data_IF_473990227732
#
_entry.id   IF_473990227732
#
_cell.length_a   1.000
_cell.length_b   1.000
_cell.length_c   1.000
_cell.angle_alpha   90.00
_cell.angle_beta   90.00
_cell.angle_gamma   90.00
#
_symmetry.space_group_name_H-M   'P 1'
#
loop_
_entity.id
_entity.type
_entity.pdbx_description
1 polymer ?
#
# COMPACT_ATOMS: atom_id res chain seq x y z
N UNK A 1 16.35 24.87 23.50
CA UNK A 1 14.71 25.07 23.38
C UNK A 1 14.32 24.37 22.38
N UNK A 2 14.75 24.09 21.28
CA UNK A 2 13.76 23.83 19.99
C UNK A 2 13.52 22.22 20.30
N UNK A 3 14.50 21.49 20.86
CA UNK A 3 14.86 20.09 20.88
C UNK A 3 13.25 19.82 21.65
N UNK A 4 12.51 20.21 22.73
CA UNK A 4 11.75 19.89 23.60
C UNK A 4 10.40 20.20 22.50
N UNK A 5 10.31 21.15 21.55
CA UNK A 5 8.91 21.29 21.09
C UNK A 5 9.07 20.30 19.87
N UNK A 6 9.88 19.85 19.06
CA UNK A 6 10.02 18.91 18.25
C UNK A 6 9.52 17.23 19.14
N UNK A 7 10.27 17.00 20.45
CA UNK A 7 9.41 16.06 20.57
C UNK A 7 7.99 15.67 21.86
N UNK A 8 7.33 17.09 21.96
CA UNK A 8 6.12 17.40 22.41
C UNK A 8 5.23 16.87 20.61
N UNK A 9 5.30 17.47 19.96
CA UNK A 9 4.68 17.25 18.62
C UNK A 9 4.81 15.92 17.97
N UNK A 10 5.76 15.31 18.49
CA UNK A 10 5.58 13.54 17.81
C UNK A 10 4.99 12.83 19.11
N UNK A 11 4.73 13.35 20.31
CA UNK A 11 3.88 12.61 21.04
C UNK A 11 2.76 12.88 20.97
N UNK A 12 2.48 14.01 20.77
CA UNK A 12 1.10 14.73 20.28
C UNK A 12 0.37 13.50 19.35
N UNK A 13 1.35 13.81 18.09
CA UNK A 13 0.93 12.85 17.06
C UNK A 13 0.88 11.64 17.18
N UNK A 14 1.75 10.96 17.78
CA UNK A 14 1.32 9.32 18.07
C UNK A 14 0.19 9.00 19.01
N UNK A 15 0.14 9.97 19.86
CA UNK A 15 -1.26 9.79 20.75
C UNK A 15 -2.49 9.96 19.96
N UNK A 16 -2.74 10.73 18.78
CA UNK A 16 -3.94 11.23 17.86
C UNK A 16 -4.21 9.92 17.04
N UNK A 17 -2.80 9.67 16.50
CA UNK A 17 -3.23 8.47 15.82
C UNK A 17 -3.07 7.30 16.66
N UNK A 18 -2.72 6.83 17.69
CA UNK A 18 -3.28 5.93 18.30
C UNK A 18 -5.11 6.26 18.61
N UNK A 19 -5.20 7.21 19.16
CA UNK A 19 -6.73 6.97 19.57
C UNK A 19 -7.31 7.07 17.64
N UNK A 20 -7.16 7.25 16.46
CA UNK A 20 -7.37 7.41 15.29
C UNK A 20 -7.78 5.56 14.67
N UNK A 21 -6.26 4.90 14.93
CA UNK A 21 -6.52 3.68 15.19
C UNK A 21 -7.71 2.90 15.50
N UNK A 22 -7.58 3.57 16.95
CA UNK A 22 -8.31 2.85 18.03
C UNK A 22 -9.95 3.37 17.38
N UNK A 23 -10.04 4.07 17.42
CA UNK A 23 -12.01 4.24 16.74
C UNK A 23 -12.08 3.68 15.16
N UNK A 24 -11.22 3.64 14.32
CA UNK A 24 -11.15 3.11 13.26
C UNK A 24 -11.52 1.27 13.52
N UNK A 25 -10.66 0.82 14.31
CA UNK A 25 -10.56 -0.61 14.56
C UNK A 25 -12.26 -1.26 15.48
N UNK A 26 -12.31 -0.03 16.11
CA UNK A 26 -13.49 -0.25 16.84
C UNK A 26 -14.96 0.00 16.08
N UNK A 27 -14.61 0.46 15.06
CA UNK A 27 -15.75 0.43 13.81
C UNK A 27 -15.75 -0.28 12.80
N UNK A 28 -14.71 -1.05 12.42
CA UNK A 28 -14.41 -2.56 11.83
C UNK A 28 -14.91 -3.38 12.83
N UNK A 29 -14.19 -3.68 13.97
CA UNK A 29 -15.07 -4.48 14.24
C UNK A 29 -16.60 -4.98 14.45
N UNK A 30 -17.46 -3.50 14.56
CA UNK A 30 -18.59 -3.50 15.16
C UNK A 30 -19.52 -3.65 13.52
N UNK A 31 -18.57 -3.78 12.36
CA UNK A 31 -19.50 -4.11 11.36
C UNK A 31 -19.30 -5.68 10.86
N UNK A 32 -18.46 -6.55 11.75
CA UNK A 32 -18.70 -7.94 11.41
C UNK A 32 -19.53 -8.70 12.27
N UNK A 33 -20.65 -8.02 12.24
CA UNK A 33 -22.26 -9.11 12.60
C UNK A 33 -22.73 -9.89 11.83
N UNK A 34 -22.21 -11.16 11.82
CA UNK A 34 -22.94 -12.03 10.70
C UNK A 34 -23.69 -11.16 9.82
N UNK A 35 -23.29 -11.13 8.23
CA UNK A 35 -24.19 -10.53 7.50
C UNK A 35 -25.09 -11.53 6.96
N UNK A 36 -25.94 -12.27 6.70
CA UNK A 36 -26.36 -13.03 6.01
C UNK A 36 -26.25 -12.42 4.78
N UNK A 37 -25.70 -12.91 3.50
CA UNK A 37 -25.33 -12.82 2.34
C UNK A 37 -26.88 -12.94 2.03
N UNK A 38 -27.28 -11.98 1.23
CA UNK A 38 -29.32 -11.89 1.05
C UNK A 38 -29.20 -12.67 -0.29
N UNK A 39 -29.80 -13.89 -0.53
CA UNK A 39 -29.63 -14.42 -1.53
C UNK A 39 -29.93 -13.69 -3.00
N UNK A 40 -28.79 -13.62 -3.60
CA UNK A 40 -28.96 -12.22 -4.65
C UNK A 40 -30.11 -13.30 -6.04
N UNK A 41 -30.85 -12.29 -6.19
CA UNK A 41 -31.91 -12.60 -7.02
C UNK A 41 -31.39 -12.17 -8.65
N UNK A 42 -31.97 -12.70 -9.52
CA UNK A 42 -31.79 -12.06 -11.07
C UNK A 42 -32.05 -10.79 -11.10
N UNK A 43 -32.91 -10.15 -10.73
CA UNK A 43 -33.27 -8.65 -10.92
C UNK A 43 -32.32 -7.74 -10.14
N UNK A 44 -31.67 -8.32 -9.02
CA UNK A 44 -30.20 -7.70 -7.91
C UNK A 44 -28.89 -7.89 -9.13
N UNK A 45 -28.76 -9.26 -9.61
CA UNK A 45 -28.07 -9.01 -10.36
C UNK A 45 -27.69 -8.09 -11.72
N UNK A 46 -29.06 -8.01 -12.22
CA UNK A 46 -28.91 -7.41 -13.83
C UNK A 46 -29.14 -5.52 -13.43
N UNK A 47 -29.51 -5.57 -11.95
CA UNK A 47 -29.06 -4.08 -11.89
C UNK A 47 -27.57 -3.85 -11.71
N UNK A 48 -26.71 -4.96 -10.47
CA UNK A 48 -25.79 -4.58 -10.20
C UNK A 48 -24.46 -4.45 -11.51
N UNK A 49 -24.51 -5.31 -12.29
CA UNK A 49 -24.23 -5.27 -13.61
C UNK A 49 -24.10 -3.65 -14.63
N UNK A 50 -25.84 -3.23 -14.26
CA UNK A 50 -25.79 -2.15 -15.22
C UNK A 50 -25.33 -1.19 -14.50
N UNK A 51 -24.99 -0.90 -12.90
CA UNK A 51 -23.96 0.10 -12.28
C UNK A 51 -22.74 -0.05 -13.03
N UNK A 52 -22.09 -1.76 -12.88
CA UNK A 52 -20.67 -1.73 -13.25
C UNK A 52 -20.55 -1.26 -14.14
N UNK A 53 -21.21 -1.50 -15.26
CA UNK A 53 -21.10 -0.83 -17.13
C UNK A 53 -21.23 0.58 -16.99
N UNK A 54 -22.11 1.22 -15.92
CA UNK A 54 -21.92 2.61 -15.99
C UNK A 54 -20.54 2.97 -15.59
N UNK A 55 -19.57 2.62 -14.64
CA UNK A 55 -18.97 2.83 -14.31
C UNK A 55 -17.39 2.40 -15.20
N UNK A 56 -17.59 1.43 -15.46
CA UNK A 56 -16.25 1.09 -16.75
C UNK A 56 -16.44 1.70 -17.95
N UNK A 57 -17.74 2.28 -18.43
CA UNK A 57 -17.72 3.29 -19.25
C UNK A 57 -16.90 4.62 -18.62
N UNK A 58 -17.10 4.91 -17.85
CA UNK A 58 -16.64 6.29 -17.22
C UNK A 58 -15.23 5.59 -17.12
N UNK A 59 -14.92 5.18 -16.24
CA UNK A 59 -13.00 4.45 -16.27
C UNK A 59 -12.57 4.54 -17.67
N UNK A 60 -13.35 4.18 -18.27
CA UNK A 60 -12.30 3.98 -19.87
C UNK A 60 -12.51 5.53 -20.69
N UNK A 61 -13.51 6.10 -20.72
CA UNK A 61 -13.34 7.45 -20.70
C UNK A 61 -12.49 8.55 -20.61
N UNK A 62 -11.84 8.23 -19.42
CA UNK A 62 -11.38 8.85 -18.20
C UNK A 62 -9.31 7.92 -18.94
N UNK A 63 -9.38 6.67 -18.75
CA UNK A 63 -7.83 6.24 -19.01
C UNK A 63 -7.48 6.43 -20.89
N UNK A 64 -8.90 6.52 -21.69
CA UNK A 64 -8.49 6.40 -22.88
C UNK A 64 -8.36 7.75 -22.94
N UNK A 65 -9.10 9.11 -22.53
CA UNK A 65 -8.45 10.45 -23.26
C UNK A 65 -7.13 10.83 -22.19
N UNK A 66 -6.59 11.51 -23.16
CA UNK A 66 -5.64 11.58 -22.74
C UNK A 66 -5.52 13.17 -21.98
N UNK A 67 -5.05 13.36 -20.88
CA UNK A 67 -5.61 14.50 -19.74
C UNK A 67 -4.60 15.81 -20.53
N UNK A 68 -4.97 16.55 -21.29
CA UNK A 68 -4.78 17.69 -21.52
C UNK A 68 -5.06 19.01 -20.24
N UNK A 69 -5.78 18.32 -19.63
CA UNK A 69 -6.80 19.32 -18.27
C UNK A 69 -6.08 19.30 -17.24
N UNK A 70 -6.15 20.52 -16.19
CA UNK A 70 -5.45 20.88 -14.96
C UNK A 70 -5.96 20.32 -13.98
N UNK A 71 -4.96 20.51 -13.02
CA UNK A 71 -5.28 19.85 -11.58
C UNK A 71 -6.69 19.63 -11.29
N UNK A 72 -7.86 20.26 -11.17
CA UNK A 72 -9.15 20.42 -11.81
C UNK A 72 -9.58 18.87 -11.53
N UNK A 73 -9.65 18.84 -12.88
CA UNK A 73 -9.64 17.18 -13.49
C UNK A 73 -9.33 16.18 -12.91
N UNK A 74 -8.05 16.29 -12.81
CA UNK A 74 -7.45 14.88 -11.66
C UNK A 74 -8.46 15.02 -10.32
N UNK A 75 -8.84 15.95 -9.49
CA UNK A 75 -9.47 16.11 -8.13
C UNK A 75 -11.22 15.72 -8.59
N UNK A 76 -11.90 15.78 -9.62
CA UNK A 76 -12.70 15.26 -10.06
C UNK A 76 -12.64 13.70 -10.56
N UNK A 77 -11.57 13.15 -11.05
CA UNK A 77 -11.49 11.66 -11.69
C UNK A 77 -11.01 10.84 -10.50
N UNK A 78 -10.24 11.46 -9.20
CA UNK A 78 -10.02 10.75 -8.00
C UNK A 78 -11.81 10.50 -6.85
N UNK A 79 -12.27 11.94 -6.77
CA UNK A 79 -13.81 11.61 -6.25
C UNK A 79 -14.78 10.43 -7.19
N UNK A 80 -14.46 10.38 -8.13
CA UNK A 80 -15.16 8.90 -9.21
C UNK A 80 -14.59 7.98 -8.83
N UNK A 81 -13.11 7.80 -8.40
CA UNK A 81 -12.51 6.31 -8.14
C UNK A 81 -12.86 6.06 -7.05
N UNK A 82 -13.04 7.00 -5.69
CA UNK A 82 -13.32 7.20 -4.34
C UNK A 82 -15.09 6.60 -4.30
N UNK A 83 -15.78 7.02 -5.51
CA UNK A 83 -17.45 6.91 -5.45
C UNK A 83 -17.09 5.00 -5.74
N UNK A 84 -16.56 5.04 -6.78
CA UNK A 84 -16.45 3.58 -7.31
C UNK A 84 -16.04 2.48 -6.12
N UNK A 85 -14.86 2.99 -5.17
CA UNK A 85 -14.37 2.11 -4.22
C UNK A 85 -15.73 1.73 -3.29
N UNK A 86 -16.36 3.38 -2.50
CA UNK A 86 -17.63 3.18 -1.95
C UNK A 86 -18.52 1.99 -2.71
N UNK A 87 -18.59 1.97 -3.64
CA UNK A 87 -19.84 1.28 -4.54
C UNK A 87 -19.46 -0.17 -4.18
N UNK A 88 -18.18 -0.34 -4.30
CA UNK A 88 -17.54 -1.96 -4.46
C UNK A 88 -17.86 -2.55 -2.91
N UNK A 89 -17.94 -1.35 -2.16
CA UNK A 89 -17.78 -2.11 -0.56
C UNK A 89 -19.24 -3.22 -0.41
N UNK A 90 -20.00 -3.03 -1.27
CA UNK A 90 -21.58 -3.75 -0.75
C UNK A 90 -21.68 -4.85 -2.00
N UNK A 91 -20.73 -5.27 -2.76
CA UNK A 91 -21.00 -5.66 -3.80
C UNK A 91 -20.32 -7.43 -3.74
N UNK A 92 -20.53 -8.40 -4.52
CA UNK A 92 -19.94 -9.50 -4.95
C UNK A 92 -18.39 -8.98 -5.54
N UNK A 93 -17.37 -9.96 -5.05
CA UNK A 93 -16.63 -9.47 -5.50
C UNK A 93 -16.23 -9.36 -6.51
N UNK A 94 -16.20 -11.02 -7.36
CA UNK A 94 -16.89 -11.41 -8.65
C UNK A 94 -16.95 -9.96 -9.77
N UNK A 95 -17.94 -9.03 -9.25
CA UNK A 95 -18.65 -8.52 -9.74
C UNK A 95 -17.40 -6.98 -9.79
N UNK A 96 -16.93 -6.52 -8.88
CA UNK A 96 -15.84 -5.42 -8.19
C UNK A 96 -14.68 -5.34 -8.80
N UNK A 97 -13.90 -6.45 -8.97
CA UNK A 97 -12.61 -6.64 -9.05
C UNK A 97 -12.02 -5.84 -10.42
N UNK A 98 -13.25 -6.76 -11.69
CA UNK A 98 -12.69 -5.61 -12.85
C UNK A 98 -12.46 -4.34 -12.76
N UNK A 99 -13.48 -3.55 -12.08
CA UNK A 99 -13.45 -2.27 -11.43
C UNK A 99 -12.43 -1.61 -10.83
N UNK A 100 -12.20 -2.06 -9.73
CA UNK A 100 -11.12 -2.14 -8.51
C UNK A 100 -10.03 -1.93 -9.46
N UNK A 101 -9.58 -3.30 -10.47
CA UNK A 101 -8.28 -2.94 -11.52
C UNK A 101 -8.38 -1.86 -11.59
N UNK A 102 -9.24 -1.38 -12.43
CA UNK A 102 -9.75 0.30 -13.36
C UNK A 102 -9.51 0.92 -12.76
N UNK A 103 -9.86 1.26 -11.64
CA UNK A 103 -9.00 2.38 -10.55
C UNK A 103 -8.09 2.50 -10.73
N UNK A 104 -7.69 1.51 -9.79
CA UNK A 104 -6.14 1.04 -9.55
C UNK A 104 -5.06 1.73 -10.96
N UNK A 105 -5.41 1.33 -12.54
CA UNK A 105 -4.70 1.69 -13.33
C UNK A 105 -5.26 3.14 -13.74
N UNK A 106 -6.30 3.28 -13.14
CA UNK A 106 -6.54 4.99 -13.35
C UNK A 106 -5.43 6.32 -12.34
N UNK A 107 -5.43 5.33 -11.43
CA UNK A 107 -4.91 5.90 -10.48
C UNK A 107 -2.99 6.08 -10.83
N UNK A 108 -2.53 4.86 -11.32
CA UNK A 108 -1.10 5.02 -12.03
C UNK A 108 -1.21 5.65 -13.10
N UNK A 109 -1.64 5.67 -14.06
CA UNK A 109 -2.02 6.85 -15.14
C UNK A 109 -1.71 8.31 -14.10
N UNK A 110 -2.52 8.69 -13.53
CA UNK A 110 -2.26 10.16 -12.93
C UNK A 110 -1.42 10.85 -12.47
N UNK A 111 -0.48 9.58 -11.47
CA UNK A 111 0.55 9.90 -10.96
C UNK A 111 1.71 9.91 -12.01
N UNK A 112 1.61 8.96 -12.67
CA UNK A 112 2.93 8.80 -13.75
C UNK A 112 2.78 10.08 -14.59
N UNK A 113 1.53 10.77 -14.72
CA UNK A 113 1.41 12.03 -15.93
C UNK A 113 1.35 13.48 -15.09
N UNK A 114 1.17 13.32 -13.52
CA UNK A 114 1.34 14.30 -12.72
C UNK A 114 1.65 14.02 -11.54
N UNK A 115 3.15 13.71 -11.64
CA UNK A 115 4.54 14.27 -10.47
C UNK A 115 4.28 15.44 -10.09
N UNK A 116 3.29 15.60 -9.33
CA UNK A 116 2.36 16.18 -8.14
C UNK A 116 2.33 15.80 -6.78
N UNK A 117 2.99 15.77 -5.88
CA UNK A 117 2.90 15.30 -4.36
C UNK A 117 1.32 16.11 -4.29
N UNK A 118 1.20 17.18 -4.32
CA UNK A 118 -0.40 18.12 -3.89
C UNK A 118 -1.18 17.30 -4.00
N UNK A 119 -1.52 16.21 -5.34
CA UNK A 119 -2.59 16.05 -5.69
C UNK A 119 -2.92 14.45 -4.41
N UNK A 120 -1.91 14.02 -3.89
CA UNK A 120 -2.31 12.96 -2.66
C UNK A 120 -2.80 14.05 -1.42
N UNK A 121 -2.28 14.61 -1.27
CA UNK A 121 -2.27 15.78 -0.39
C UNK A 121 -3.82 16.29 -0.05
N UNK A 122 -4.78 16.18 -1.13
CA UNK A 122 -5.95 16.76 -0.79
C UNK A 122 -6.72 15.40 -1.33
N UNK A 123 -6.01 14.02 -1.64
CA UNK A 123 -7.11 12.86 -1.57
C UNK A 123 -6.50 11.45 -0.62
N UNK A 124 -6.20 12.06 0.79
CA UNK A 124 -5.48 10.84 1.58
C UNK A 124 -7.01 9.72 1.35
N UNK A 125 -7.95 10.41 1.35
CA UNK A 125 -9.52 9.43 2.05
C UNK A 125 -8.98 8.47 0.87
N UNK A 126 -9.09 8.63 -1.10
CA UNK A 126 -8.83 7.42 -1.69
C UNK A 126 -7.91 6.23 -1.50
N UNK A 127 -6.56 6.98 -0.80
CA UNK A 127 -5.47 6.40 -0.27
C UNK A 127 -5.97 5.27 0.72
N UNK A 128 -6.35 5.96 1.87
CA UNK A 128 -6.96 5.05 3.07
C UNK A 128 -8.20 3.79 2.64
N UNK A 129 -8.76 4.05 1.63
CA UNK A 129 -10.04 3.44 0.90
C UNK A 129 -9.33 1.99 -0.03
N UNK A 130 -8.15 2.37 -0.67
CA UNK A 130 -7.30 1.83 -1.43
C UNK A 130 -6.59 0.92 -0.12
N UNK A 131 -5.88 0.83 0.68
CA UNK A 131 -5.46 0.37 1.54
C UNK A 131 -6.34 -0.44 2.42
N UNK A 132 -7.53 -0.46 2.83
CA UNK A 132 -8.25 -0.83 3.63
C UNK A 132 -8.95 -2.25 2.57
N UNK A 133 -9.13 -1.74 1.54
CA UNK A 133 -9.58 -2.57 0.17
C UNK A 133 -8.94 -3.68 -0.13
N UNK A 134 -7.12 -3.47 -0.22
CA UNK A 134 -6.73 -4.36 -0.18
C UNK A 134 -6.16 -5.71 1.11
N UNK A 135 -5.98 -4.80 2.20
CA UNK A 135 -6.36 -5.75 3.45
C UNK A 135 -7.23 -6.52 3.79
N UNK A 136 -8.48 -5.62 3.84
CA UNK A 136 -9.63 -6.63 3.74
C UNK A 136 -10.35 -8.10 2.73
N UNK A 137 -9.97 -7.55 1.52
CA UNK A 137 -10.62 -7.90 0.32
C UNK A 137 -10.02 -8.93 -0.59
N UNK A 138 -8.69 -8.53 -0.50
CA UNK A 138 -7.43 -9.61 -1.57
C UNK A 138 -6.83 -10.37 -0.85
N UNK A 139 -6.63 -11.43 -0.97
CA UNK A 139 -5.44 -12.45 -0.19
C UNK A 139 -4.21 -12.65 -1.04
N UNK A 140 -3.26 -12.72 -0.54
CA UNK A 140 -1.71 -12.66 -1.18
C UNK A 140 -1.87 -13.26 -2.70
N UNK A 141 -2.42 -14.11 -3.04
CA UNK A 141 -2.53 -14.74 -4.27
C UNK A 141 -3.36 -13.87 -5.78
N UNK A 142 -4.75 -13.54 -4.91
CA UNK A 142 -5.08 -12.68 -5.51
C UNK A 142 -4.85 -10.63 -6.16
N UNK A 143 -3.88 -10.67 -5.48
CA UNK A 143 -3.11 -9.14 -5.97
C UNK A 143 -2.19 -9.55 -6.84
N UNK A 144 -2.74 -8.53 -8.08
CA UNK A 144 -1.90 -8.55 -9.45
C UNK A 144 -0.73 -7.05 -9.30
N UNK A 145 -0.09 -7.18 -10.31
CA UNK A 145 1.20 -5.98 -10.07
C UNK A 145 0.67 -4.53 -10.23
N UNK A 146 -0.38 -4.40 -10.78
CA UNK A 146 -0.76 -3.00 -11.08
C UNK A 146 -1.83 -2.55 -9.24
N UNK A 147 -1.88 -3.61 -8.75
CA UNK A 147 -2.28 -2.88 -7.45
C UNK A 147 -1.22 -2.00 -5.95
N UNK A 148 0.50 -3.13 -6.51
CA UNK A 148 1.18 -3.02 -5.75
C UNK A 148 2.15 -1.70 -6.54
N UNK A 149 1.57 -1.44 -7.92
CA UNK A 149 2.44 -0.49 -8.56
C UNK A 149 1.90 0.72 -7.82
N UNK A 150 0.00 1.01 -7.94
CA UNK A 150 -0.55 2.64 -7.50
C UNK A 150 0.18 2.28 -6.04
N UNK A 151 0.39 1.62 -5.06
CA UNK A 151 0.41 1.91 -3.61
C UNK A 151 2.19 2.54 -3.60
N UNK A 152 3.22 1.75 -4.63
CA UNK A 152 4.39 2.21 -4.98
C UNK A 152 4.67 3.81 -5.16
N UNK A 153 3.60 4.25 -6.68
CA UNK A 153 3.65 5.54 -7.15
C UNK A 153 2.78 6.25 -5.94
N UNK A 154 1.57 6.07 -5.07
CA UNK A 154 1.27 6.73 -3.91
C UNK A 154 2.00 7.36 -2.72
N UNK A 155 3.03 6.34 -2.73
CA UNK A 155 3.71 5.97 -1.28
C UNK A 155 4.86 7.08 -1.92
N UNK A 156 5.11 7.20 -3.08
CA UNK A 156 6.60 7.60 -3.82
C UNK A 156 6.02 9.62 -4.03
N UNK A 157 4.81 9.94 -4.29
CA UNK A 157 4.19 10.79 -4.33
C UNK A 157 3.30 11.38 -3.05
N UNK A 158 3.54 10.60 -1.80
CA UNK A 158 3.13 11.28 -0.44
C UNK A 158 4.26 11.98 -0.09
N UNK A 159 4.24 13.33 0.78
CA UNK A 159 5.38 14.08 2.00
C UNK A 159 5.35 13.08 3.08
N UNK A 160 6.43 13.43 3.44
CA UNK A 160 7.27 12.92 4.54
C UNK A 160 5.97 12.46 6.06
N UNK A 161 5.05 13.55 5.81
CA UNK A 161 4.07 13.44 6.90
C UNK A 161 2.72 12.25 6.55
N UNK A 162 2.58 12.54 5.39
CA UNK A 162 1.44 11.30 4.67
C UNK A 162 2.56 9.61 4.54
N UNK A 163 4.00 9.74 4.31
CA UNK A 163 4.55 8.42 4.80
C UNK A 163 4.67 8.30 5.98
N UNK A 164 5.19 8.45 6.50
CA UNK A 164 4.72 8.07 7.99
C UNK A 164 3.10 7.50 8.33
N UNK A 165 2.24 8.13 8.61
CA UNK A 165 0.63 7.89 8.11
C UNK A 165 0.08 6.60 7.36
N UNK A 166 0.79 6.37 6.17
CA UNK A 166 0.71 5.42 5.31
C UNK A 166 0.89 3.93 6.20
N UNK A 167 2.71 4.02 6.76
CA UNK A 167 3.13 3.30 7.62
C UNK A 167 2.23 2.69 8.75
N UNK A 168 1.81 4.04 9.58
CA UNK A 168 0.54 2.99 10.44
C UNK A 168 -0.55 2.99 10.01
N UNK A 169 -0.98 3.04 8.90
CA UNK A 169 -2.25 2.61 8.31
C UNK A 169 -2.46 1.14 7.77
N UNK A 170 -1.25 0.39 7.91
CA UNK A 170 -0.65 -1.29 7.49
C UNK A 170 -0.06 -1.19 6.62
N UNK A 171 0.29 -0.01 5.47
CA UNK A 171 1.50 -0.87 4.49
C UNK A 171 2.17 -1.45 4.55
N UNK A 172 2.74 -1.98 5.89
CA UNK A 172 3.57 -3.21 6.30
C UNK A 172 3.11 -4.08 6.55
N UNK A 173 2.07 -4.43 7.01
CA UNK A 173 0.70 -5.10 6.66
C UNK A 173 0.68 -5.67 4.81
N UNK A 174 0.08 -4.70 4.25
CA UNK A 174 -0.21 -5.29 2.87
C UNK A 174 1.50 -5.78 2.34
N UNK A 175 2.34 -5.64 2.53
CA UNK A 175 3.80 -5.58 2.46
C UNK A 175 4.35 -6.71 2.68
N UNK A 176 4.00 -7.26 4.04
CA UNK A 176 4.39 -9.05 4.57
C UNK A 176 3.32 -9.70 3.70
N UNK A 177 2.04 -9.53 3.63
CA UNK A 177 0.86 -10.33 2.69
C UNK A 177 1.48 -10.28 1.27
N UNK A 178 2.06 -9.90 0.57
CA UNK A 178 2.39 -9.89 -0.64
C UNK A 178 3.66 -10.24 -1.06
N UNK A 179 4.88 -10.02 -0.31
CA UNK A 179 5.44 -11.24 -0.56
C UNK A 179 5.87 -12.44 -0.35
N UNK A 180 4.22 -13.20 0.33
CA UNK A 180 3.93 -14.39 0.21
C UNK A 180 3.23 -14.38 -1.29
N UNK A 181 3.06 -13.28 -2.10
CA UNK A 181 2.17 -14.30 -3.50
C UNK A 181 3.17 -15.27 -4.24
N UNK A 182 2.61 -15.89 -4.93
CA UNK A 182 2.90 -17.15 -6.18
C UNK A 182 3.55 -15.99 -7.09
N UNK A 183 2.82 -15.04 -7.09
CA UNK A 183 3.24 -14.07 -8.67
C UNK A 183 4.73 -12.98 -8.21
N UNK A 184 5.48 -13.64 -9.37
CA UNK A 184 6.98 -12.89 -9.14
C UNK A 184 7.19 -11.66 -9.48
N UNK A 185 6.13 -10.99 -10.36
CA UNK A 185 6.30 -9.50 -10.24
C UNK A 185 5.70 -8.81 -9.56
N UNK A 186 4.62 -9.42 -8.61
CA UNK A 186 4.07 -8.72 -7.42
C UNK A 186 5.14 -8.77 -6.16
N UNK A 187 5.95 -9.98 -6.16
CA UNK A 187 7.04 -10.02 -5.37
C UNK A 187 8.04 -8.62 -5.74
N UNK A 188 8.25 -8.87 -6.75
CA UNK A 188 9.80 -7.89 -7.16
C UNK A 188 8.97 -6.30 -7.01
N UNK A 189 7.74 -5.36 -6.92
CA UNK A 189 7.72 -4.76 -7.08
C UNK A 189 7.48 -4.50 -5.86
N UNK A 190 6.91 -5.81 -4.78
CA UNK A 190 6.60 -5.25 -3.41
C UNK A 190 7.86 -5.11 -2.45
N UNK A 191 8.73 -6.00 -3.18
CA UNK A 191 10.52 -5.88 -2.27
C UNK A 191 10.88 -4.38 -2.70
N UNK A 192 10.80 -3.28 -4.01
CA UNK A 192 11.17 -2.95 -4.08
C UNK A 192 10.53 -1.44 -3.55
N UNK A 193 9.20 -1.49 -3.01
CA UNK A 193 8.71 -0.34 -2.14
C UNK A 193 9.27 -0.49 -0.80
N UNK A 194 9.46 -1.82 -0.62
CA UNK A 194 9.77 -2.19 0.85
C UNK A 194 11.17 -1.08 1.26
N UNK A 195 12.09 -1.22 -0.10
CA UNK A 195 13.41 -0.53 -0.11
C UNK A 195 13.35 0.64 0.12
N UNK A 196 12.53 1.17 -0.66
CA UNK A 196 12.11 2.87 -0.64
C UNK A 196 11.50 3.10 0.62
N UNK A 197 10.69 2.47 1.15
CA UNK A 197 10.13 2.68 2.69
C UNK A 197 11.14 2.68 3.80
N UNK A 198 12.28 1.80 3.58
CA UNK A 198 12.96 1.57 4.92
C UNK A 198 14.15 2.76 4.91
N UNK A 199 14.57 2.96 2.94
CA UNK A 199 15.59 3.83 2.59
C UNK A 199 15.01 5.58 2.84
N UNK A 200 14.08 5.80 2.69
CA UNK A 200 13.49 6.92 3.39
C UNK A 200 13.27 7.08 4.76
N UNK A 201 12.90 5.84 5.82
CA UNK A 201 12.97 5.86 7.29
C UNK A 201 14.28 6.41 7.39
N UNK A 202 15.88 5.82 6.78
CA UNK A 202 17.32 5.98 7.40
C UNK A 202 17.16 7.56 6.70
N UNK A 203 16.91 7.59 5.92
CA UNK A 203 17.06 9.22 5.45
C UNK A 203 16.63 10.27 6.29
N UNK A 204 15.82 10.35 6.68
CA UNK A 204 14.18 10.81 7.44
C UNK A 204 15.07 10.88 8.89
N UNK A 205 15.61 9.83 9.67
CA UNK A 205 15.35 9.75 11.00
C UNK A 205 16.92 9.37 11.28
N UNK A 206 17.59 10.11 10.83
CA UNK A 206 19.56 10.03 10.85
C UNK A 206 20.04 9.63 11.99
N UNK A 207 19.64 9.81 13.10
CA UNK A 207 20.22 10.00 14.20
C UNK A 207 19.41 9.08 15.65
N UNK A 208 18.27 9.30 15.90
CA UNK A 208 17.72 7.82 17.26
C UNK A 208 16.20 7.56 17.29
N UNK A 209 15.64 8.09 15.53
CA UNK A 209 14.19 7.69 15.73
C UNK A 209 13.99 6.40 14.36
N UNK A 210 14.54 5.95 13.77
CA UNK A 210 14.90 5.02 12.77
C UNK A 210 14.25 3.54 13.53
N UNK A 211 14.25 3.61 14.77
CA UNK A 211 13.40 2.21 15.93
C UNK A 211 11.95 2.18 15.08
N UNK A 212 11.25 3.01 14.89
CA UNK A 212 10.09 2.77 14.98
C UNK A 212 9.47 2.48 13.63
N UNK A 213 9.85 2.57 12.39
CA UNK A 213 10.24 1.65 11.56
C UNK A 213 10.49 0.30 11.29
N UNK A 214 11.77 -0.03 12.12
CA UNK A 214 12.58 -1.13 12.10
C UNK A 214 11.42 -2.25 13.10
N UNK A 215 10.87 -1.89 14.45
CA UNK A 215 10.34 -2.64 15.53
C UNK A 215 8.88 -2.93 14.48
N UNK A 216 8.26 -2.12 13.87
CA UNK A 216 7.29 -2.27 13.38
C UNK A 216 7.23 -3.49 12.01
N UNK A 217 8.19 -2.83 11.17
CA UNK A 217 8.74 -3.96 9.67
C UNK A 217 8.90 -4.92 10.41
N UNK A 218 9.59 -5.19 11.72
CA UNK A 218 9.71 -6.45 12.21
C UNK A 218 9.03 -7.72 12.60
N UNK A 219 8.06 -6.86 13.22
CA UNK A 219 7.28 -7.51 14.26
C UNK A 219 6.27 -8.00 12.75
N UNK A 220 5.84 -7.63 11.80
CA UNK A 220 4.86 -8.19 10.77
C UNK A 220 5.89 -9.53 10.08
N UNK A 221 6.87 -10.21 10.47
CA UNK A 221 7.75 -11.12 10.32
C UNK A 221 8.53 -10.85 8.55
N UNK A 222 8.58 -9.13 8.13
CA UNK A 222 9.07 -9.07 7.07
C UNK A 222 10.56 -8.97 6.51
N UNK A 223 11.50 -9.07 7.93
CA UNK A 223 12.75 -9.84 7.77
C UNK A 223 12.81 -11.37 7.18
N UNK A 224 12.01 -11.88 7.81
CA UNK A 224 11.99 -13.38 7.25
C UNK A 224 11.20 -13.41 6.09
N UNK A 225 10.13 -12.93 5.36
CA UNK A 225 9.86 -12.68 4.56
C UNK A 225 10.41 -12.40 3.12
N UNK A 226 11.46 -11.01 3.33
CA UNK A 226 12.04 -10.35 2.67
C UNK A 226 13.67 -12.05 2.33
N UNK A 227 13.52 -12.54 3.70
CA UNK A 227 14.80 -13.69 3.11
C UNK A 227 14.35 -14.54 2.64
N UNK A 228 13.10 -15.32 3.06
CA UNK A 228 12.99 -16.70 2.60
C UNK A 228 12.26 -16.57 1.29
N UNK A 229 11.43 -15.73 0.93
CA UNK A 229 10.35 -15.32 -0.35
C UNK A 229 11.18 -14.63 -1.29
N UNK A 230 12.47 -13.97 -1.29
CA UNK A 230 12.69 -12.87 -2.27
C UNK A 230 14.28 -13.50 -2.50
N UNK A 231 14.89 -13.25 -1.50
CA UNK A 231 16.51 -13.40 -1.29
C UNK A 231 17.12 -14.98 -1.92
N UNK A 232 15.95 -15.94 -0.83
CA UNK A 232 16.47 -17.27 -1.38
C UNK A 232 15.69 -18.21 -2.61
N UNK A 233 15.01 -17.24 -3.55
CA UNK A 233 13.78 -17.45 -4.33
C UNK A 233 15.04 -17.77 -5.55
N UNK A 234 14.65 -18.41 -6.11
CA UNK A 234 15.84 -18.88 -7.04
C UNK A 234 15.28 -17.84 -8.59
N UNK A 235 13.80 -17.67 -8.63
CA UNK A 235 13.17 -17.25 -9.83
C UNK A 235 12.81 -15.66 -9.49
N UNK A 236 13.40 -14.86 -8.39
CA UNK A 236 13.71 -13.39 -8.71
C UNK A 236 14.62 -13.00 -9.13
N UNK A 237 14.84 -11.93 -9.93
CA UNK A 237 15.41 -11.13 -10.28
C UNK A 237 16.89 -10.91 -9.64
N UNK A 238 18.48 -10.77 -10.37
CA UNK A 238 19.15 -10.32 -9.25
C UNK A 238 19.28 -8.67 -8.33
N UNK A 239 18.86 -7.80 -9.00
CA UNK A 239 18.25 -6.68 -9.06
C UNK A 239 17.36 -7.06 -7.27
N UNK A 240 16.13 -7.63 -7.32
CA UNK A 240 15.43 -7.59 -6.22
C UNK A 240 16.03 -8.11 -5.23
N UNK A 241 17.06 -9.32 -5.35
CA UNK A 241 17.86 -9.81 -4.85
C UNK A 241 18.47 -8.93 -3.95
N UNK A 242 19.33 -8.26 -4.42
CA UNK A 242 20.32 -6.82 -4.07
C UNK A 242 19.28 -5.88 -3.22
N UNK A 243 18.45 -5.79 -3.69
CA UNK A 243 17.37 -4.68 -3.10
C UNK A 243 16.62 -5.01 -1.65
N UNK A 244 16.69 -7.00 -1.67
CA UNK A 244 15.95 -7.55 -0.30
C UNK A 244 17.62 -7.76 0.89
N UNK A 245 18.66 -8.04 0.20
CA UNK A 245 19.75 -8.32 0.69
C UNK A 245 19.91 -6.86 1.31
N UNK A 246 20.46 -5.41 0.77
CA UNK A 246 20.01 -3.99 1.04
C UNK A 246 19.32 -3.87 2.51
N UNK A 247 17.81 -3.86 2.27
CA UNK A 247 17.04 -3.78 3.02
C UNK A 247 16.99 -4.63 4.00
N UNK A 248 17.69 -6.32 4.05
CA UNK A 248 17.58 -6.79 5.46
C UNK A 248 18.97 -6.06 6.25
N UNK A 249 19.93 -5.56 5.30
CA UNK A 249 20.93 -4.91 6.38
C UNK A 249 20.79 -3.55 7.23
N UNK A 250 19.75 -2.45 6.33
CA UNK A 250 19.32 -1.55 7.37
C UNK A 250 18.20 -1.98 7.79
N UNK A 251 17.29 -2.98 8.03
CA UNK A 251 16.52 -3.51 9.12
C UNK A 251 17.20 -3.93 10.46
N UNK A 252 18.38 -4.44 10.04
CA UNK A 252 19.60 -5.10 11.16
C UNK A 252 20.33 -4.25 11.48
N UNK A 253 20.02 -3.21 11.34
CA UNK A 253 21.12 -1.47 11.57
C UNK A 253 21.38 -1.53 12.82
N UNK A 254 22.46 -1.72 13.53
CA UNK A 254 22.85 -1.20 14.96
C UNK A 254 22.39 -2.68 15.53
N UNK A 255 21.68 -3.71 15.32
CA UNK A 255 21.73 -5.18 15.52
C UNK A 255 22.03 -6.60 15.32
N UNK A 256 22.40 -7.37 15.69
CA UNK A 256 23.07 -8.41 15.25
C UNK A 256 22.19 -9.03 13.79
N UNK A 257 22.46 -9.70 12.88
CA UNK A 257 21.92 -10.28 11.66
C UNK A 257 21.75 -11.75 12.54
N UNK A 258 21.03 -11.96 12.37
CA UNK A 258 20.40 -13.55 12.42
C UNK A 258 21.47 -14.61 11.69
N UNK A 259 22.06 -15.25 13.02
CA UNK A 259 22.99 -16.65 12.48
C UNK A 259 22.71 -17.16 10.77
N UNK A 260 21.37 -17.67 10.74
CA UNK A 260 20.89 -18.44 9.87
C UNK A 260 20.79 -17.33 8.43
N UNK A 261 20.58 -16.12 8.42
CA UNK A 261 20.83 -15.05 7.76
C UNK A 261 21.78 -14.68 6.95
N UNK A 262 22.89 -14.24 8.27
CA UNK A 262 24.10 -13.67 8.07
C UNK A 262 24.87 -13.80 6.81
N UNK A 263 25.46 -15.28 6.69
CA UNK A 263 26.02 -15.24 5.17
C UNK A 263 25.00 -15.29 3.52
N UNK A 264 23.91 -15.72 3.72
CA UNK A 264 23.44 -15.26 2.25
C UNK A 264 23.82 -13.69 2.04
N UNK A 265 23.55 -12.64 3.02
CA UNK A 265 23.10 -11.57 3.08
C UNK A 265 24.36 -11.00 2.70
N UNK A 266 25.35 -11.43 3.69
CA UNK A 266 27.09 -10.79 3.36
C UNK A 266 27.50 -11.34 1.94
N UNK A 267 27.36 -12.57 1.55
CA UNK A 267 27.32 -13.02 0.36
C UNK A 267 26.84 -12.27 -0.69
N UNK A 268 25.66 -11.62 -1.03
CA UNK A 268 25.10 -11.01 -1.83
C UNK A 268 25.46 -9.92 -1.76
N UNK A 269 26.30 -8.99 -0.83
CA UNK A 269 26.44 -7.79 -0.54
C UNK A 269 28.16 -7.76 -1.16
N UNK A 270 28.60 -8.65 -1.35
CA UNK A 270 29.72 -9.13 -2.01
C UNK A 270 29.96 -9.12 -3.81
N UNK A 271 29.40 -9.35 -3.90
CA UNK A 271 29.04 -9.71 -5.44
C UNK A 271 29.16 -8.23 -5.91
#
# INVERSE_FOLDING_TARGET
MVENQNQNESDELEIAIAESLKIYNEQSNSQEKNIEVPQITDQTLSHVQKEQDYYLNQLNLIICHDQQSGTDSCNETLSLFNRIFVWSWNKPKEITHTLQDGVYKGICKILEEYNDTSIMDQNMNIVSELMTLIIERYTSDSLIPIHIKALSLIYNSCSDQQKKLLLLQGVAQIVSMTLKSTNIEVIELTTSLIYDIIRWSLLTYKDQQFYISSSSLRHDDIDKSLFDSVLMRDNVSETTKDQAAISLCWLFHGIEIPVNMRRAIISRLKS
#
